data_IF_749534771699
#
_entry.id   IF_749534771699
#
_cell.length_a   1.000
_cell.length_b   1.000
_cell.length_c   1.000
_cell.angle_alpha   90.00
_cell.angle_beta   90.00
_cell.angle_gamma   90.00
#
_symmetry.space_group_name_H-M   'P 1'
#
loop_
_entity.id
_entity.type
_entity.pdbx_description
1 polymer ?
#
# COMPACT_ATOMS: atom_id res chain seq x y z
N UNK A 1 -8.55 -27.12 -16.56
CA UNK A 1 -9.00 -25.67 -15.57
C UNK A 1 -10.10 -24.86 -17.05
N UNK A 2 -9.20 -24.40 -18.18
CA UNK A 2 -10.19 -23.23 -19.17
C UNK A 2 -11.75 -24.13 -19.34
N UNK A 3 -11.62 -25.60 -19.78
CA UNK A 3 -13.16 -26.12 -20.58
C UNK A 3 -13.73 -25.79 -18.91
N UNK A 4 -13.22 -26.17 -18.22
CA UNK A 4 -14.19 -26.32 -17.00
C UNK A 4 -14.84 -24.98 -16.36
N UNK A 5 -14.08 -23.67 -16.69
CA UNK A 5 -14.91 -22.27 -16.66
C UNK A 5 -15.67 -21.75 -18.14
N UNK A 6 -15.27 -22.44 -18.93
CA UNK A 6 -16.11 -22.37 -20.31
C UNK A 6 -17.09 -22.85 -20.15
N UNK A 7 -17.50 -24.01 -19.62
CA UNK A 7 -18.95 -24.67 -19.32
C UNK A 7 -19.83 -23.91 -17.93
N UNK A 8 -18.95 -23.24 -17.42
CA UNK A 8 -19.67 -22.83 -16.83
C UNK A 8 -20.27 -20.51 -16.89
N UNK A 9 -19.58 -20.54 -18.10
CA UNK A 9 -19.57 -19.32 -18.71
C UNK A 9 -21.25 -18.79 -18.99
N UNK A 10 -22.09 -19.79 -19.45
CA UNK A 10 -23.11 -19.50 -20.30
C UNK A 10 -24.75 -19.14 -18.81
N UNK A 11 -23.73 -20.05 -17.72
CA UNK A 11 -24.89 -19.79 -16.33
C UNK A 11 -24.58 -18.55 -16.26
N UNK A 12 -23.39 -17.30 -15.95
CA UNK A 12 -22.89 -16.07 -15.73
C UNK A 12 -23.30 -15.35 -16.56
N UNK A 13 -23.37 -15.72 -18.07
CA UNK A 13 -23.56 -14.86 -19.11
C UNK A 13 -24.91 -14.13 -18.87
N UNK A 14 -25.21 -12.82 -20.00
CA UNK A 14 -26.55 -12.02 -19.67
C UNK A 14 -27.47 -12.92 -19.87
N UNK A 15 -28.63 -13.45 -18.97
CA UNK A 15 -29.70 -13.75 -19.01
C UNK A 15 -29.87 -15.22 -18.44
N UNK A 16 -28.79 -15.12 -18.01
CA UNK A 16 -28.37 -16.76 -16.98
C UNK A 16 -28.40 -16.73 -15.13
N UNK A 17 -29.04 -17.57 -15.03
CA UNK A 17 -29.57 -17.96 -13.82
C UNK A 17 -28.64 -16.97 -12.65
N UNK A 18 -27.11 -16.98 -12.64
CA UNK A 18 -26.32 -15.96 -11.81
C UNK A 18 -25.70 -15.13 -12.89
N UNK A 19 -26.32 -14.30 -13.64
CA UNK A 19 -26.05 -12.87 -14.37
C UNK A 19 -25.51 -11.91 -13.18
N UNK A 20 -25.78 -11.70 -12.32
CA UNK A 20 -25.21 -11.18 -11.18
C UNK A 20 -23.81 -11.48 -10.69
N UNK A 21 -23.71 -12.25 -10.39
CA UNK A 21 -22.13 -12.89 -10.26
C UNK A 21 -21.37 -12.98 -11.72
N UNK A 22 -21.71 -12.33 -12.64
CA UNK A 22 -20.83 -12.30 -13.71
C UNK A 22 -19.37 -11.68 -13.26
N UNK A 23 -19.16 -10.62 -12.86
CA UNK A 23 -18.15 -9.71 -12.46
C UNK A 23 -17.12 -11.07 -12.05
N UNK A 24 -17.57 -11.55 -11.05
CA UNK A 24 -16.92 -12.32 -10.17
C UNK A 24 -16.18 -13.76 -10.78
N UNK A 25 -16.99 -14.35 -11.75
CA UNK A 25 -16.47 -14.85 -12.57
C UNK A 25 -15.50 -14.59 -13.32
N UNK A 26 -15.99 -13.72 -14.01
CA UNK A 26 -14.78 -12.87 -15.08
C UNK A 26 -13.28 -12.59 -14.31
N UNK A 27 -13.69 -11.92 -13.17
CA UNK A 27 -12.81 -11.81 -12.68
C UNK A 27 -11.28 -12.85 -12.22
N UNK A 28 -12.24 -14.34 -12.47
CA UNK A 28 -11.42 -15.22 -12.12
C UNK A 28 -10.84 -15.22 -12.73
N UNK A 29 -11.71 -15.64 -14.15
CA UNK A 29 -11.69 -16.55 -15.25
C UNK A 29 -10.38 -15.50 -15.77
N UNK A 30 -10.44 -13.96 -15.76
CA UNK A 30 -9.16 -13.19 -16.40
C UNK A 30 -8.05 -13.33 -15.43
N UNK A 31 -7.98 -13.99 -14.20
CA UNK A 31 -6.63 -13.98 -13.63
C UNK A 31 -5.83 -15.29 -13.98
N UNK A 32 -6.34 -16.16 -14.20
CA UNK A 32 -6.06 -17.46 -15.53
C UNK A 32 -5.67 -17.28 -16.33
N UNK A 33 -6.31 -16.70 -17.16
CA UNK A 33 -6.67 -16.68 -18.47
C UNK A 33 -6.70 -15.02 -19.11
N UNK A 34 -6.07 -14.69 -19.96
CA UNK A 34 -6.13 -13.81 -21.14
C UNK A 34 -7.74 -13.60 -22.04
N UNK A 35 -8.36 -12.13 -21.71
CA UNK A 35 -9.62 -12.31 -22.56
C UNK A 35 -9.01 -12.52 -23.98
N UNK A 36 -9.77 -13.66 -24.93
CA UNK A 36 -9.70 -14.15 -26.34
C UNK A 36 -10.70 -12.83 -27.03
N UNK A 37 -11.32 -11.98 -26.41
CA UNK A 37 -12.34 -10.73 -27.28
C UNK A 37 -11.43 -10.37 -28.64
N UNK A 38 -11.11 -10.45 -29.57
CA UNK A 38 -10.85 -9.67 -31.04
C UNK A 38 -11.57 -9.00 -31.04
N UNK A 39 -10.66 -7.09 -31.50
CA UNK A 39 -12.00 -5.96 -31.41
C UNK A 39 -12.00 -6.32 -33.19
N UNK A 40 -13.77 -6.22 -33.46
CA UNK A 40 -13.88 -6.74 -34.95
C UNK A 40 -14.36 -5.21 -35.70
N UNK A 41 -13.65 -4.34 -35.05
CA UNK A 41 -14.01 -2.75 -35.66
C UNK A 41 -12.01 -2.07 -35.58
N UNK A 42 -11.29 -1.95 -36.64
CA UNK A 42 -10.58 -0.81 -36.56
C UNK A 42 -10.45 -0.08 -35.00
N UNK A 43 -9.77 0.21 -33.87
CA UNK A 43 -9.79 1.28 -32.79
C UNK A 43 -9.21 2.41 -33.36
N UNK A 44 -10.21 3.32 -32.98
CA UNK A 44 -9.98 4.99 -33.45
C UNK A 44 -8.30 5.27 -33.16
N UNK A 45 -7.92 5.07 -32.34
CA UNK A 45 -6.96 5.29 -31.56
C UNK A 45 -6.22 4.01 -31.03
N UNK A 46 -4.85 3.65 -31.65
CA UNK A 46 -3.93 2.60 -31.56
C UNK A 46 -2.91 3.13 -30.49
N UNK A 47 -3.24 3.06 -28.72
CA UNK A 47 -2.37 3.19 -27.71
C UNK A 47 -1.74 2.02 -27.42
N UNK A 48 -0.60 1.54 -27.45
CA UNK A 48 0.05 0.82 -26.81
C UNK A 48 0.34 0.54 -25.96
N UNK A 49 -0.37 0.85 -25.14
CA UNK A 49 -0.63 1.20 -23.04
C UNK A 49 -2.24 0.86 -23.07
N UNK A 50 -2.19 0.17 -22.50
CA UNK A 50 -3.43 -0.40 -21.79
C UNK A 50 -3.44 -0.40 -20.54
N UNK A 51 -4.70 -0.03 -19.88
CA UNK A 51 -5.26 0.58 -18.06
C UNK A 51 -4.25 -0.78 -17.69
N UNK A 52 -4.38 -2.10 -17.61
CA UNK A 52 -3.75 -3.40 -17.15
C UNK A 52 -2.17 -2.62 -17.12
N UNK A 53 -1.78 -2.52 -17.94
CA UNK A 53 -0.30 -2.30 -18.33
C UNK A 53 0.16 -1.17 -17.67
N UNK A 54 -0.39 0.06 -17.72
CA UNK A 54 -0.61 1.31 -16.55
C UNK A 54 -0.30 0.92 -15.20
N UNK A 55 -1.11 0.22 -14.61
CA UNK A 55 -1.00 -0.60 -13.33
C UNK A 55 -0.11 -1.53 -12.75
N UNK A 56 0.13 -2.39 -13.92
CA UNK A 56 0.89 -3.18 -13.44
C UNK A 56 3.04 -1.86 -13.24
N UNK A 57 3.13 -1.39 -13.84
CA UNK A 57 4.22 0.35 -13.90
C UNK A 57 4.31 0.75 -12.71
N UNK A 58 2.87 1.16 -12.34
CA UNK A 58 2.79 1.55 -10.80
C UNK A 58 3.05 0.51 -9.45
N UNK A 59 2.46 -0.20 -9.67
CA UNK A 59 2.53 -1.62 -8.83
C UNK A 59 4.94 -1.57 -9.15
N UNK A 60 5.00 -2.23 -9.49
CA UNK A 60 6.41 -2.15 -10.18
C UNK A 60 7.19 -0.56 -9.87
N UNK A 61 6.81 0.31 -10.12
CA UNK A 61 7.50 1.73 -9.61
C UNK A 61 7.29 1.50 -7.20
N UNK A 62 6.91 1.35 -7.17
CA UNK A 62 6.28 0.98 -5.85
C UNK A 62 7.08 -0.21 -4.98
N UNK A 63 7.65 -1.05 -5.88
CA UNK A 63 8.35 -2.04 -4.98
C UNK A 63 9.95 -2.04 -4.70
N UNK A 64 10.66 -0.63 -4.80
CA UNK A 64 12.08 0.07 -4.25
C UNK A 64 11.21 0.63 -2.77
N UNK A 65 10.19 1.18 -2.96
CA UNK A 65 9.36 2.06 -1.66
C UNK A 65 9.19 0.58 -0.70
N UNK A 66 8.78 -0.73 -0.69
CA UNK A 66 8.00 -1.34 -0.62
C UNK A 66 9.13 -2.32 0.40
N UNK A 67 10.08 -2.54 -0.18
CA UNK A 67 11.62 -3.54 -0.07
C UNK A 67 11.96 -2.58 1.16
N UNK A 68 12.39 -0.87 1.23
CA UNK A 68 12.77 -0.04 1.65
C UNK A 68 11.75 -0.22 3.08
N UNK A 69 10.95 -0.15 2.74
CA UNK A 69 9.77 0.00 4.21
C UNK A 69 10.06 -1.37 5.14
N UNK A 70 10.21 -2.56 4.62
CA UNK A 70 10.68 -3.46 5.25
C UNK A 70 11.72 -3.65 6.23
N UNK A 71 12.94 -3.00 5.71
CA UNK A 71 14.15 -3.31 5.78
C UNK A 71 13.91 -1.67 7.42
N UNK A 72 13.56 -0.81 6.81
CA UNK A 72 13.26 0.23 7.52
C UNK A 72 12.57 0.36 9.45
N UNK A 73 11.64 -0.37 8.92
CA UNK A 73 10.12 -0.50 10.08
C UNK A 73 11.10 -1.50 10.94
N UNK A 74 11.60 -2.52 9.91
CA UNK A 74 12.04 -3.70 10.98
C UNK A 74 13.33 -2.99 12.21
N UNK A 75 14.40 -2.43 11.03
CA UNK A 75 15.68 -1.57 11.51
C UNK A 75 15.18 -0.88 12.95
N UNK A 76 14.03 0.37 12.90
CA UNK A 76 13.65 0.96 13.58
C UNK A 76 13.01 0.07 14.79
N UNK A 77 12.34 -1.25 15.04
CA UNK A 77 11.80 -1.52 16.09
C UNK A 77 13.29 -2.56 16.58
N UNK A 78 14.18 -3.58 16.24
CA UNK A 78 15.16 -3.93 16.78
C UNK A 78 16.01 -2.85 17.28
N UNK A 79 16.22 -1.51 16.68
CA UNK A 79 16.94 -0.61 17.23
C UNK A 79 16.14 -0.26 18.55
N UNK A 80 14.72 -0.24 18.89
CA UNK A 80 13.80 0.22 19.64
C UNK A 80 14.01 -0.78 21.15
N UNK A 81 13.56 -2.18 20.44
CA UNK A 81 13.90 -3.62 21.16
C UNK A 81 15.50 -3.66 22.30
N UNK A 82 16.21 -3.11 21.33
CA UNK A 82 17.53 -3.10 22.36
C UNK A 82 18.08 -2.08 22.86
N UNK A 83 17.21 -0.58 23.14
CA UNK A 83 17.55 0.32 23.97
C UNK A 83 16.53 0.07 24.93
N UNK A 84 15.27 -0.65 25.08
CA UNK A 84 13.92 -0.68 25.87
C UNK A 84 14.24 -1.75 26.77
N UNK A 85 14.99 -3.20 26.17
CA UNK A 85 15.37 -4.32 27.08
C UNK A 85 14.10 -4.90 27.32
N UNK A 86 13.34 -4.62 26.65
CA UNK A 86 11.76 -5.04 26.98
C UNK A 86 11.59 -6.70 26.86
N UNK A 87 10.29 -7.69 27.26
CA UNK A 87 9.80 -8.82 27.07
C UNK A 87 9.36 -9.05 25.47
N UNK A 88 9.95 -9.59 24.55
CA UNK A 88 10.06 -9.89 23.44
C UNK A 88 8.37 -10.67 23.43
N UNK A 89 7.00 -10.03 23.52
CA UNK A 89 5.73 -10.55 23.54
C UNK A 89 4.71 -10.95 22.09
N UNK A 90 4.69 -11.76 21.71
CA UNK A 90 3.57 -11.93 20.80
C UNK A 90 3.73 -12.49 19.47
N UNK A 91 2.83 -13.00 19.26
CA UNK A 91 3.37 -13.82 17.45
C UNK A 91 4.24 -13.54 16.39
N UNK A 92 4.47 -12.27 16.31
CA UNK A 92 5.42 -11.59 15.40
C UNK A 92 7.13 -12.30 15.91
N UNK A 93 7.32 -12.27 17.12
CA UNK A 93 8.76 -12.39 18.07
C UNK A 93 8.54 -13.70 18.15
N UNK A 94 7.59 -14.87 18.44
CA UNK A 94 7.54 -16.19 18.34
C UNK A 94 8.19 -16.80 17.18
N UNK A 95 7.24 -15.73 15.89
CA UNK A 95 7.57 -16.65 14.66
C UNK A 95 8.94 -16.08 14.28
N UNK A 96 9.80 -15.43 14.93
CA UNK A 96 11.07 -14.87 14.54
C UNK A 96 12.07 -16.20 15.14
N UNK A 97 11.96 -16.28 16.55
CA UNK A 97 11.76 -17.19 17.33
C UNK A 97 12.43 -18.63 16.90
N UNK A 98 11.19 -19.05 16.17
CA UNK A 98 11.04 -20.24 15.63
C UNK A 98 12.17 -20.62 14.33
N UNK A 99 12.19 -19.33 13.06
CA UNK A 99 12.47 -19.31 12.42
C UNK A 99 14.64 -19.06 12.87
N UNK A 100 14.47 -18.86 13.85
CA UNK A 100 16.11 -18.62 14.67
C UNK A 100 16.90 -17.44 14.26
N UNK A 101 16.03 -16.50 13.88
CA UNK A 101 16.54 -15.47 13.37
C UNK A 101 16.69 -13.98 14.25
N UNK A 102 17.94 -14.00 14.79
CA UNK A 102 18.05 -12.86 15.80
C UNK A 102 17.53 -11.41 15.26
N UNK A 103 17.80 -10.96 16.70
CA UNK A 103 17.27 -9.42 16.77
C UNK A 103 18.36 -8.55 16.81
N UNK A 104 19.26 -8.82 16.38
CA UNK A 104 20.41 -7.86 15.50
C UNK A 104 19.81 -6.89 14.84
N UNK A 105 20.40 -5.55 14.80
CA UNK A 105 20.19 -4.32 14.22
C UNK A 105 20.55 -4.06 13.34
N UNK A 106 22.37 -4.89 13.17
CA UNK A 106 22.94 -5.00 12.13
C UNK A 106 22.72 -5.86 11.08
N UNK A 107 21.77 -7.02 11.20
CA UNK A 107 21.08 -8.37 10.34
C UNK A 107 20.58 -7.62 9.51
N UNK A 108 21.05 -7.78 8.30
CA UNK A 108 19.58 -7.02 7.27
C UNK A 108 18.18 -7.80 7.10
N UNK A 109 18.81 -9.11 7.12
CA UNK A 109 18.08 -10.28 6.87
C UNK A 109 16.66 -10.13 7.93
N UNK A 110 17.65 -10.53 9.44
CA UNK A 110 16.47 -10.01 10.40
C UNK A 110 16.08 -8.60 10.42
N UNK A 111 15.98 -7.92 10.45
CA UNK A 111 15.19 -6.44 9.97
C UNK A 111 14.59 -6.35 9.04
N UNK A 112 14.74 -7.06 8.04
CA UNK A 112 13.28 -7.09 6.61
C UNK A 112 12.50 -8.26 6.84
N UNK A 113 12.51 -9.60 7.78
CA UNK A 113 11.33 -10.24 8.17
C UNK A 113 10.94 -9.50 9.01
N UNK A 114 11.03 -8.85 10.48
CA UNK A 114 10.71 -8.29 11.48
C UNK A 114 9.97 -6.95 10.95
N UNK A 115 10.35 -6.31 9.70
CA UNK A 115 9.49 -5.47 9.06
C UNK A 115 8.30 -5.92 8.21
N UNK A 116 9.06 -7.12 7.48
CA UNK A 116 7.48 -7.82 6.71
C UNK A 116 6.48 -8.15 7.11
N UNK A 117 6.68 -8.53 8.72
CA UNK A 117 5.60 -9.18 9.56
C UNK A 117 4.49 -7.89 10.59
N UNK A 118 5.13 -7.02 10.00
CA UNK A 118 4.52 -5.81 10.50
C UNK A 118 3.37 -5.29 9.33
N UNK A 119 4.25 -5.38 7.97
CA UNK A 119 3.66 -4.87 6.73
C UNK A 119 2.44 -6.01 6.17
N UNK A 120 2.80 -7.04 6.53
CA UNK A 120 1.82 -8.00 5.51
C UNK A 120 0.72 -7.96 6.52
N UNK A 121 0.50 -8.02 7.60
CA UNK A 121 -1.00 -8.01 8.32
C UNK A 121 -1.95 -6.82 7.96
N UNK A 122 -1.60 -5.83 8.19
CA UNK A 122 -2.15 -4.12 7.05
C UNK A 122 -2.30 -4.73 5.96
N UNK A 123 -1.31 -4.88 4.93
CA UNK A 123 -1.51 -5.48 3.55
C UNK A 123 -2.67 -6.28 3.40
N UNK A 124 -2.96 -6.89 3.77
CA UNK A 124 -3.75 -8.21 3.68
C UNK A 124 -5.03 -7.47 4.24
N UNK A 125 -5.35 -7.22 5.08
CA UNK A 125 -6.55 -6.29 5.83
C UNK A 125 -6.68 -5.21 4.79
N UNK A 126 -5.98 -4.62 4.14
CA UNK A 126 -7.09 -3.45 2.64
C UNK A 126 -7.43 -3.92 1.49
N UNK A 127 -6.07 -5.15 1.30
CA UNK A 127 -6.42 -6.11 0.23
C UNK A 127 -8.39 -7.00 0.43
N UNK A 128 -7.99 -7.66 1.56
CA UNK A 128 -9.89 -7.87 1.62
C UNK A 128 -10.24 -7.51 1.81
N UNK A 129 -10.53 -6.55 2.91
CA UNK A 129 -11.44 -4.92 2.98
C UNK A 129 -11.95 -4.22 1.91
N UNK A 130 -11.16 -4.17 1.12
CA UNK A 130 -11.24 -3.27 0.06
C UNK A 130 -11.50 -4.00 -1.24
N UNK A 131 -11.04 -5.36 -1.37
CA UNK A 131 -11.82 -5.83 -2.54
C UNK A 131 -13.17 -6.86 -2.23
N UNK A 132 -13.38 -6.72 -1.26
CA UNK A 132 -14.91 -7.44 -0.86
C UNK A 132 -15.80 -5.82 -1.06
N UNK A 133 -15.63 -5.14 -0.67
CA UNK A 133 -16.56 -3.45 -1.26
C UNK A 133 -16.46 -3.56 -2.72
N UNK A 134 -15.13 -3.76 -3.29
CA UNK A 134 -15.32 -3.78 -4.55
C UNK A 134 -16.10 -4.73 -5.67
N UNK A 135 -16.27 -5.91 -5.01
CA UNK A 135 -16.77 -7.28 -5.68
C UNK A 135 -17.92 -6.72 -5.53
N UNK A 136 -18.49 -6.32 -4.20
CA UNK A 136 -20.10 -5.59 -3.70
C UNK A 136 -20.78 -5.06 -4.81
N UNK A 137 -20.03 -3.59 -5.18
CA UNK A 137 -20.04 -2.76 -5.97
C UNK A 137 -19.98 -3.19 -7.41
N UNK A 138 -19.27 -3.66 -7.63
CA UNK A 138 -19.04 -4.47 -9.33
C UNK A 138 -20.11 -5.34 -9.38
N UNK A 139 -20.80 -6.04 -8.18
CA UNK A 139 -21.95 -7.05 -8.52
C UNK A 139 -23.02 -6.72 -8.87
N UNK A 140 -23.54 -5.65 -7.73
CA UNK A 140 -24.62 -4.69 -7.85
C UNK A 140 -24.97 -3.82 -9.14
N UNK A 141 -23.80 -3.09 -9.72
CA UNK A 141 -23.77 -2.42 -11.09
C UNK A 141 -23.54 -3.01 -12.42
N UNK A 142 -22.55 -4.46 -11.76
CA UNK A 142 -22.82 -5.23 -13.53
C UNK A 142 -21.50 -4.22 -14.09
N UNK A 143 -20.43 -4.42 -13.43
CA UNK A 143 -19.49 -3.74 -14.09
C UNK A 143 -18.53 -4.66 -13.89
N UNK A 144 -17.23 -4.55 -14.59
CA UNK A 144 -15.90 -5.65 -14.44
C UNK A 144 -14.85 -5.12 -13.52
N UNK A 145 -14.56 -5.86 -12.38
CA UNK A 145 -13.62 -5.50 -11.53
C UNK A 145 -12.48 -5.01 -12.10
N UNK A 146 -11.99 -3.97 -11.54
CA UNK A 146 -10.66 -3.55 -12.55
C UNK A 146 -9.10 -3.08 -11.54
N UNK A 147 -8.54 -3.74 -11.73
CA UNK A 147 -7.23 -4.38 -11.25
C UNK A 147 -6.14 -2.72 -10.83
N UNK A 148 -6.89 -1.29 -10.69
CA UNK A 148 -6.34 -0.33 -10.33
C UNK A 148 -6.50 0.08 -8.66
N UNK A 149 -7.22 -1.04 -8.09
CA UNK A 149 -7.25 -1.61 -7.04
C UNK A 149 -6.30 -1.90 -6.01
N UNK A 150 -5.05 -2.32 -6.45
CA UNK A 150 -3.97 -3.21 -6.16
C UNK A 150 -3.14 -1.92 -5.75
N UNK A 151 -3.06 -1.40 -6.92
CA UNK A 151 -2.46 0.04 -6.60
C UNK A 151 -2.99 1.25 -5.55
N UNK A 152 -4.22 0.71 -5.25
CA UNK A 152 -4.72 1.95 -4.27
C UNK A 152 -4.23 1.30 -2.92
N UNK A 153 -4.61 -0.20 -2.59
CA UNK A 153 -4.25 -0.85 -1.48
C UNK A 153 -2.96 -0.66 -1.27
N UNK A 154 -2.25 -1.06 -2.19
CA UNK A 154 -0.45 -0.93 -1.62
C UNK A 154 0.26 0.58 -1.04
N UNK A 155 -0.46 2.00 -2.27
CA UNK A 155 -0.68 2.95 -1.78
C UNK A 155 -1.36 3.28 -0.33
N UNK A 156 -2.33 3.25 0.01
CA UNK A 156 -3.00 3.25 1.39
C UNK A 156 -1.92 2.32 2.04
N UNK A 157 -1.48 1.22 2.14
CA UNK A 157 -0.82 0.79 3.06
C UNK A 157 0.47 0.94 3.50
N UNK A 158 1.36 1.88 2.71
CA UNK A 158 2.19 2.80 2.83
C UNK A 158 2.18 3.95 3.06
N UNK A 159 0.87 4.53 3.15
CA UNK A 159 0.78 5.77 4.29
C UNK A 159 0.62 5.51 5.25
N UNK A 160 0.08 4.22 5.84
CA UNK A 160 -0.45 4.00 7.31
C UNK A 160 1.24 3.65 8.41
N UNK A 161 1.35 4.05 9.41
CA UNK A 161 2.44 3.74 10.58
C UNK A 161 2.03 2.00 11.13
N UNK A 162 3.19 1.53 11.13
CA UNK A 162 3.36 -0.37 10.87
C UNK A 162 2.84 -0.71 12.34
N UNK A 163 2.17 0.05 13.24
CA UNK A 163 1.56 -0.55 14.29
C UNK A 163 0.25 -0.06 14.54
N UNK A 164 0.08 0.34 13.37
CA UNK A 164 -1.90 0.90 13.41
C UNK A 164 -2.87 -0.30 13.76
N UNK A 165 -3.98 -0.44 14.55
CA UNK A 165 -4.72 -1.56 14.78
C UNK A 165 -5.41 -1.91 13.26
N UNK A 166 -5.34 -3.08 13.14
CA UNK A 166 -6.13 -4.05 11.62
C UNK A 166 -7.63 -3.19 11.62
N UNK A 167 -8.11 -3.39 12.67
CA UNK A 167 -9.84 -3.26 12.60
C UNK A 167 -10.14 -1.25 12.03
N UNK A 168 -8.98 -0.34 12.39
CA UNK A 168 -9.04 0.76 11.64
C UNK A 168 -8.28 0.97 10.59
N UNK A 169 -7.48 -0.03 10.17
CA UNK A 169 -6.96 -0.11 8.61
C UNK A 169 -8.22 -0.68 7.68
N UNK A 170 -9.20 -1.32 8.18
CA UNK A 170 -10.22 -2.00 7.15
C UNK A 170 -11.53 -0.72 7.64
N UNK A 171 -11.52 -0.19 8.47
CA UNK A 171 -12.93 1.12 8.52
C UNK A 171 -12.13 2.26 7.41
N UNK A 172 -10.88 2.62 7.59
CA UNK A 172 -10.57 3.66 6.39
C UNK A 172 -10.27 3.54 5.28
N UNK A 173 -9.70 1.81 4.70
CA UNK A 173 -10.26 1.41 3.25
C UNK A 173 -11.67 1.49 3.03
N UNK A 174 -12.61 0.70 3.98
CA UNK A 174 -13.75 1.06 3.64
C UNK A 174 -14.29 2.08 3.37
N UNK A 175 -13.83 3.24 3.83
CA UNK A 175 -14.01 4.23 3.32
C UNK A 175 -13.97 5.14 2.07
N UNK A 176 -12.35 4.98 2.14
CA UNK A 176 -11.55 5.32 0.76
C UNK A 176 -12.58 4.91 -0.55
N UNK A 177 -12.96 3.33 -0.04
CA UNK A 177 -13.32 2.47 -1.57
C UNK A 177 -14.65 2.99 -1.39
N UNK A 178 -15.26 3.24 -0.65
CA UNK A 178 -16.84 3.30 -0.86
C UNK A 178 -16.85 4.47 -1.44
N UNK A 179 -16.88 5.97 0.06
CA UNK A 179 -16.96 6.99 -0.94
C UNK A 179 -16.11 7.32 -1.63
N UNK A 180 -14.71 7.57 -1.67
CA UNK A 180 -13.48 7.94 -1.98
C UNK A 180 -13.92 7.52 -4.16
N UNK A 181 -14.32 6.13 -4.24
CA UNK A 181 -14.20 5.56 -5.50
C UNK A 181 -15.93 4.69 -6.32
N UNK A 182 -15.95 4.44 -5.30
CA UNK A 182 -17.27 3.10 -5.60
C UNK A 182 -19.09 4.04 -5.88
N UNK A 183 -18.83 5.47 -5.16
CA UNK A 183 -20.31 6.13 -4.81
C UNK A 183 -20.40 7.20 -6.48
N UNK A 184 -18.94 7.43 -6.93
CA UNK A 184 -18.51 8.11 -7.93
C UNK A 184 -18.70 7.46 -9.37
N UNK A 185 -19.00 6.10 -9.49
CA UNK A 185 -19.48 5.17 -10.63
C UNK A 185 -18.08 3.82 -10.61
N UNK A 186 -17.33 4.06 -10.18
CA UNK A 186 -15.57 3.31 -9.70
C UNK A 186 -14.70 3.35 -11.02
N UNK A 187 -13.68 3.13 -11.11
CA UNK A 187 -12.07 3.61 -11.88
C UNK A 187 -12.58 4.16 -12.75
N UNK A 188 -11.38 5.07 -13.04
CA UNK A 188 -11.23 6.50 -13.91
C UNK A 188 -12.26 7.20 -13.64
N UNK A 189 -13.72 7.47 -12.98
CA UNK A 189 -14.45 8.56 -12.28
C UNK A 189 -14.37 9.33 -11.02
N UNK A 190 -13.31 8.77 -10.23
CA UNK A 190 -12.72 9.19 -9.14
C UNK A 190 -12.42 11.08 -9.20
N UNK A 191 -13.03 11.39 -8.34
CA UNK A 191 -12.52 12.87 -8.20
C UNK A 191 -11.05 13.27 -7.26
N UNK A 192 -11.19 12.39 -6.16
CA UNK A 192 -9.99 12.21 -5.31
C UNK A 192 -9.29 10.90 -5.40
N UNK A 193 -8.30 10.85 -4.67
CA UNK A 193 -7.70 9.77 -4.88
C UNK A 193 -7.97 9.16 -3.46
N UNK A 194 -8.80 7.47 -4.29
CA UNK A 194 -9.23 7.04 -2.57
C UNK A 194 -8.15 6.38 -1.78
N UNK A 195 -6.84 6.45 -2.02
CA UNK A 195 -6.30 5.85 -0.83
C UNK A 195 -5.66 7.18 0.41
N UNK A 196 -5.55 8.01 -0.63
CA UNK A 196 -5.41 9.00 0.03
C UNK A 196 -6.66 9.94 0.92
N UNK A 197 -7.99 9.60 0.31
CA UNK A 197 -9.31 10.03 1.24
C UNK A 197 -9.58 9.08 2.49
N UNK A 198 -9.15 7.61 2.34
CA UNK A 198 -9.23 6.39 3.23
C UNK A 198 -7.97 7.19 4.22
N UNK A 199 -6.55 7.82 4.25
CA UNK A 199 -5.86 8.37 5.21
C UNK A 199 -5.86 9.54 5.46
N UNK A 200 -6.98 10.90 4.96
CA UNK A 200 -7.46 11.84 5.33
C UNK A 200 -8.40 11.31 6.56
N UNK A 201 -9.38 10.28 6.32
CA UNK A 201 -10.51 9.58 7.09
C UNK A 201 -9.73 9.64 8.32
N UNK A 202 -8.82 8.53 8.51
CA UNK A 202 -8.15 8.09 9.73
C UNK A 202 -7.50 9.10 10.32
N UNK A 203 -6.99 10.24 9.99
CA UNK A 203 -6.30 11.23 10.08
C UNK A 203 -7.41 12.34 11.16
N UNK A 204 -8.71 12.38 10.55
CA UNK A 204 -9.56 13.09 11.84
C UNK A 204 -10.22 12.32 12.48
N UNK A 205 -10.71 10.81 12.10
CA UNK A 205 -11.16 10.27 12.98
C UNK A 205 -10.43 9.63 14.66
N UNK A 206 -9.22 9.31 14.14
CA UNK A 206 -8.58 8.28 15.08
C UNK A 206 -7.00 9.31 15.24
N UNK A 207 -6.90 10.83 15.59
CA UNK A 207 -5.49 11.00 15.42
C UNK A 207 -4.17 10.69 16.29
N UNK A 208 -4.74 10.00 17.24
CA UNK A 208 -3.91 9.08 17.88
C UNK A 208 -3.39 8.11 17.58
N UNK A 209 -3.69 7.42 16.82
CA UNK A 209 -2.52 5.93 15.97
C UNK A 209 -2.52 6.65 14.66
N UNK A 210 -2.60 7.87 14.00
CA UNK A 210 -1.85 7.98 12.69
C UNK A 210 -0.97 9.39 12.96
N UNK A 211 -0.84 9.77 14.17
CA UNK A 211 0.16 11.10 14.59
C UNK A 211 0.56 11.45 15.87
N UNK A 212 1.17 11.62 15.90
CA UNK A 212 2.38 11.48 17.20
C UNK A 212 3.69 10.87 17.43
N UNK A 213 4.46 10.98 18.64
CA UNK A 213 5.97 9.96 18.63
C UNK A 213 5.50 9.01 18.70
N UNK A 214 4.84 8.30 19.11
CA UNK A 214 4.65 6.50 19.52
C UNK A 214 4.19 5.75 18.50
N UNK A 215 3.65 5.87 17.30
CA UNK A 215 3.23 5.42 16.01
C UNK A 215 4.23 5.08 15.16
N UNK A 216 5.20 5.74 15.33
CA UNK A 216 6.44 5.34 13.94
C UNK A 216 7.12 4.50 14.33
N UNK A 217 7.66 4.16 15.30
CA UNK A 217 7.83 2.66 16.04
C UNK A 217 6.98 1.62 16.21
N UNK A 218 7.58 0.37 15.13
CA UNK A 218 6.44 -1.07 16.01
C UNK A 218 7.41 -1.76 16.86
N UNK A 219 6.83 -1.24 18.19
CA UNK A 219 7.40 -1.68 19.69
C UNK A 219 6.75 -0.55 20.63
N UNK A 220 5.40 -1.38 21.60
CA UNK A 220 4.42 -1.09 22.06
C UNK A 220 4.79 -0.28 23.13
N UNK A 221 5.07 0.66 23.64
CA UNK A 221 5.79 1.64 24.48
C UNK A 221 6.85 2.63 24.46
N UNK A 222 7.32 2.59 22.95
CA UNK A 222 8.61 2.93 22.67
C UNK A 222 7.85 4.41 21.68
N UNK A 223 8.64 5.89 22.61
CA UNK A 223 8.24 6.82 22.14
C UNK A 223 9.38 7.93 21.19
N UNK A 224 9.49 7.78 20.17
CA UNK A 224 10.46 8.26 19.38
C UNK A 224 10.36 9.72 18.76
N UNK A 225 10.59 10.58 19.16
CA UNK A 225 10.61 12.25 18.57
C UNK A 225 10.77 12.12 17.17
N UNK A 226 9.67 12.39 16.03
CA UNK A 226 10.26 12.13 14.89
C UNK A 226 11.15 13.31 14.55
N UNK A 227 11.94 13.56 13.00
CA UNK A 227 12.11 14.70 12.71
C UNK A 227 11.48 15.52 13.01
N UNK A 228 9.92 15.89 12.19
CA UNK A 228 9.34 16.96 12.40
C UNK A 228 8.92 17.81 13.76
N UNK A 229 8.56 16.24 14.69
CA UNK A 229 8.29 16.96 15.96
C UNK A 229 9.71 17.58 16.68
N UNK A 230 10.92 17.33 16.36
CA UNK A 230 12.38 18.01 16.81
C UNK A 230 12.57 19.45 16.11
N UNK A 231 12.12 18.93 14.70
CA UNK A 231 12.46 20.47 13.64
C UNK A 231 11.31 21.26 14.90
N UNK A 232 10.02 20.84 14.92
CA UNK A 232 8.92 22.09 15.73
C UNK A 232 9.70 22.38 16.81
N UNK A 233 10.16 22.01 17.70
CA UNK A 233 10.65 22.40 19.13
C UNK A 233 12.29 23.36 19.51
N UNK A 234 13.26 22.83 18.28
CA UNK A 234 14.28 23.31 18.07
C UNK A 234 14.71 23.39 16.93
N UNK A 235 14.42 23.26 15.71
CA UNK A 235 14.85 23.54 14.52
C UNK A 235 15.63 22.52 13.88
N UNK A 236 16.71 22.74 12.75
CA UNK A 236 17.65 21.35 12.44
C UNK A 236 18.19 21.22 13.32
N UNK A 237 18.96 21.95 14.11
CA UNK A 237 20.29 21.49 14.83
C UNK A 237 19.54 20.37 16.56
N UNK A 238 18.19 20.68 16.74
CA UNK A 238 18.06 19.47 17.04
C UNK A 238 17.37 18.15 16.72
N UNK A 239 17.29 18.13 15.72
CA UNK A 239 17.17 17.02 14.50
C UNK A 239 18.83 16.04 13.98
N UNK A 240 19.76 17.05 13.96
CA UNK A 240 21.11 16.58 13.65
C UNK A 240 21.71 16.26 15.49
N UNK A 241 21.11 16.67 16.48
CA UNK A 241 21.41 15.80 17.84
C UNK A 241 20.84 14.98 17.96
N UNK A 242 19.39 14.73 17.45
CA UNK A 242 18.38 13.59 17.81
C UNK A 242 19.31 12.56 16.88
N UNK A 243 20.36 12.57 16.24
CA UNK A 243 21.17 11.44 15.28
C UNK A 243 20.54 11.23 14.18
N UNK A 244 19.40 12.42 13.58
CA UNK A 244 19.28 12.36 12.05
C UNK A 244 20.01 13.14 10.98
N UNK A 245 21.28 12.62 10.37
CA UNK A 245 21.88 13.34 9.54
C UNK A 245 21.44 13.39 8.26
N UNK A 246 21.70 14.39 7.29
CA UNK A 246 20.99 14.50 6.45
C UNK A 246 21.23 12.94 4.82
N UNK A 247 22.15 12.13 5.27
CA UNK A 247 22.47 11.04 4.34
C UNK A 247 21.45 9.98 5.02
N UNK A 248 21.03 10.12 6.42
CA UNK A 248 20.49 9.39 6.94
C UNK A 248 18.59 9.41 6.56
N UNK A 249 18.49 10.46 6.68
CA UNK A 249 17.18 11.20 6.17
C UNK A 249 17.12 10.87 4.15
N UNK A 250 18.25 11.14 4.03
CA UNK A 250 17.47 10.81 1.93
C UNK A 250 17.87 9.24 2.00
N UNK A 251 18.63 8.41 2.96
CA UNK A 251 18.57 6.78 2.84
C UNK A 251 17.15 6.58 3.00
N UNK A 252 16.60 7.12 4.37
CA UNK A 252 15.57 6.79 5.26
C UNK A 252 15.94 5.64 6.31
N UNK A 253 17.22 6.40 7.50
CA UNK A 253 17.46 5.57 8.23
C UNK A 253 16.59 6.44 9.62
N UNK A 254 15.05 6.30 9.20
CA UNK A 254 14.78 7.16 10.58
C UNK A 254 12.62 6.89 10.61
N UNK A 255 12.13 6.69 12.04
CA UNK A 255 10.95 6.52 12.09
C UNK A 255 10.17 7.69 11.04
N UNK A 256 9.04 6.74 10.32
CA UNK A 256 7.60 7.76 9.59
C UNK A 256 6.98 6.57 9.06
N UNK A 257 6.12 7.11 8.14
CA UNK A 257 5.46 6.14 7.59
C UNK A 257 5.94 5.07 6.67
N UNK A 258 5.27 4.19 6.54
CA UNK A 258 5.84 3.00 5.86
C UNK A 258 6.91 3.24 4.13
N UNK A 259 6.11 4.00 3.79
CA UNK A 259 6.36 4.56 2.01
C UNK A 259 7.12 5.69 1.96
N UNK A 260 7.31 6.69 2.94
CA UNK A 260 7.91 7.70 2.81
C UNK A 260 9.20 8.25 3.46
N UNK A 261 9.53 7.08 3.93
CA UNK A 261 11.14 6.65 4.96
C UNK A 261 12.22 7.31 3.81
N UNK A 262 12.13 6.95 2.66
CA UNK A 262 13.51 7.05 1.68
C UNK A 262 13.03 7.57 0.79
N UNK A 263 13.43 8.85 0.61
CA UNK A 263 13.61 9.62 -0.53
C UNK A 263 14.26 8.84 -1.90
N UNK A 264 15.03 8.43 -1.55
CA UNK A 264 16.02 7.88 -2.51
C UNK A 264 15.05 6.78 -4.04
N UNK A 265 14.45 5.67 -2.63
CA UNK A 265 13.66 4.84 -3.34
C UNK A 265 12.28 5.16 -3.29
N UNK A 266 11.87 6.51 -3.24
CA UNK A 266 10.64 7.21 -3.86
C UNK A 266 11.31 7.75 -5.44
N UNK A 267 12.32 8.16 -5.42
CA UNK A 267 12.75 8.68 -6.70
C UNK A 267 13.24 8.00 -7.81
N UNK A 268 13.56 7.03 -7.21
CA UNK A 268 13.79 5.31 -8.18
C UNK A 268 12.78 5.36 -8.69
N UNK A 269 11.36 5.01 -8.00
CA UNK A 269 9.95 4.52 -8.93
C UNK A 269 9.40 5.89 -9.37
N UNK A 270 9.92 7.50 -9.09
CA UNK A 270 9.77 8.60 -9.61
C UNK A 270 10.22 8.38 -10.69
N UNK A 271 10.98 8.23 -10.90
CA UNK A 271 12.35 7.99 -12.36
C UNK A 271 11.15 7.28 -13.55
N UNK A 272 11.38 5.80 -12.80
CA UNK A 272 10.64 4.41 -13.46
C UNK A 272 9.15 5.21 -14.42
N UNK A 273 8.67 5.86 -13.62
CA UNK A 273 7.33 6.41 -13.66
C UNK A 273 7.45 7.58 -15.31
N UNK A 274 7.86 8.12 -14.97
CA UNK A 274 8.80 9.42 -15.87
C UNK A 274 8.92 8.32 -17.15
N UNK A 275 10.18 7.51 -16.93
CA UNK A 275 10.59 7.09 -18.23
C UNK A 275 9.92 6.35 -18.85
N UNK A 276 8.91 5.24 -18.08
CA UNK A 276 7.65 4.80 -19.30
C UNK A 276 6.34 5.89 -19.56
N UNK A 277 6.68 6.52 -19.36
CA UNK A 277 5.46 8.28 -19.77
C UNK A 277 4.44 7.83 -19.15
N UNK A 278 4.33 7.07 -18.24
CA UNK A 278 3.15 7.24 -17.00
C UNK A 278 3.18 8.50 -16.33
N UNK A 279 3.69 8.71 -15.31
CA UNK A 279 4.05 9.70 -14.85
C UNK A 279 4.40 11.13 -15.69
N UNK A 280 3.43 12.03 -15.41
CA UNK A 280 4.35 13.90 -16.03
C UNK A 280 4.59 14.69 -15.38
N UNK A 281 6.13 14.86 -15.99
CA UNK A 281 6.98 15.75 -15.51
C UNK A 281 6.59 17.05 -14.69
N UNK A 282 5.46 17.75 -15.27
CA UNK A 282 4.85 19.29 -14.88
C UNK A 282 4.40 18.55 -13.56
N UNK A 283 3.72 17.80 -13.14
CA UNK A 283 3.29 17.26 -11.78
C UNK A 283 4.30 17.18 -10.79
N UNK A 284 5.46 16.82 -11.39
CA UNK A 284 6.83 16.22 -10.34
C UNK A 284 7.35 17.84 -9.93
N UNK A 285 7.12 18.82 -10.82
CA UNK A 285 7.80 20.01 -10.43
C UNK A 285 6.73 21.20 -10.16
N UNK A 286 5.88 20.59 -9.67
CA UNK A 286 5.21 21.57 -9.21
C UNK A 286 4.82 21.10 -7.46
N UNK A 287 5.18 19.91 -7.04
CA UNK A 287 5.00 19.60 -5.71
C UNK A 287 6.05 19.73 -4.79
N UNK A 288 7.85 20.71 -5.81
CA UNK A 288 8.93 20.70 -5.16
C UNK A 288 8.85 22.25 -5.07
N UNK A 289 7.77 23.31 -5.09
CA UNK A 289 7.87 24.36 -4.44
C UNK A 289 7.34 25.22 -3.77
#
# INVERSE_FOLDING_TARGET
MKRYLDRLRPLFAKGGRYEQYYPVFEMVDGFFYSSSETTHHAPHVRDGIDLKRLMVYVVVALIPCILWSWFNTGYQANLALAKMGMAKAGWRYDLLAALHIGFDAGSILANTVHGFLYFLPIYLTTLIVGGIWETVFSTVRQKEINEGFLVTSMLFTLTLPPDMPLWMVAIGISFGVVLGKEIFGGTGKNFLNPALTARAFLFFAYPAEISGDRVWVAVDGYSGATALSLGKVGGVDEIVRGGTTWWNAFIGLMPGSMGETSTLACLLGAVFLIYTGVGSWPCCSLSAG
#
